data_IF_143303497291
#
_entry.id   IF_143303497291
#
_cell.length_a   1.000
_cell.length_b   1.000
_cell.length_c   1.000
_cell.angle_alpha   90.00
_cell.angle_beta   90.00
_cell.angle_gamma   90.00
#
_symmetry.space_group_name_H-M   'P 1'
#
loop_
_entity.id
_entity.type
_entity.pdbx_description
1 polymer ?
#
# COMPACT_ATOMS: atom_id res chain seq x y z
N UNK A 1 -36.01 -12.70 -39.11
CA UNK A 1 -35.29 -11.56 -39.12
C UNK A 1 -35.46 -11.36 -37.82
N UNK A 2 -36.72 -10.33 -37.25
CA UNK A 2 -36.94 -9.66 -36.41
C UNK A 2 -36.23 -9.96 -34.94
N UNK A 3 -36.54 -11.32 -34.57
CA UNK A 3 -35.77 -11.96 -33.46
C UNK A 3 -34.49 -11.95 -33.25
N UNK A 4 -33.47 -11.83 -34.72
CA UNK A 4 -32.19 -12.25 -34.66
C UNK A 4 -31.72 -10.68 -34.42
N UNK A 5 -32.34 -9.06 -34.38
CA UNK A 5 -32.18 -8.31 -34.73
C UNK A 5 -32.34 -7.62 -33.17
N UNK A 6 -32.89 -8.00 -32.49
CA UNK A 6 -33.41 -7.77 -31.08
C UNK A 6 -32.52 -8.67 -30.32
N UNK A 7 -32.41 -9.74 -30.67
CA UNK A 7 -30.89 -10.28 -29.70
C UNK A 7 -29.44 -10.08 -29.95
N UNK A 8 -29.34 -9.71 -31.29
CA UNK A 8 -28.16 -9.13 -31.22
C UNK A 8 -28.29 -7.33 -30.10
N UNK A 9 -29.03 -6.31 -30.57
CA UNK A 9 -29.33 -5.38 -29.74
C UNK A 9 -29.71 -5.59 -28.23
N UNK A 10 -29.89 -6.71 -27.64
CA UNK A 10 -29.73 -6.84 -26.39
C UNK A 10 -28.35 -7.03 -25.75
N UNK A 11 -27.48 -8.09 -26.49
CA UNK A 11 -26.61 -8.79 -26.73
C UNK A 11 -25.55 -7.71 -26.51
N UNK A 12 -25.56 -6.59 -27.44
CA UNK A 12 -24.75 -5.82 -27.75
C UNK A 12 -24.83 -4.02 -26.49
N UNK A 13 -26.17 -4.31 -26.03
CA UNK A 13 -26.47 -3.07 -24.45
C UNK A 13 -26.46 -3.91 -23.50
N UNK A 14 -26.33 -5.01 -23.72
CA UNK A 14 -25.43 -5.90 -22.23
C UNK A 14 -24.27 -5.71 -22.28
N UNK A 15 -23.13 -5.54 -23.11
CA UNK A 15 -21.79 -6.00 -23.92
C UNK A 15 -21.53 -4.32 -23.57
N UNK A 16 -22.18 -3.55 -23.84
CA UNK A 16 -21.76 -1.62 -23.52
C UNK A 16 -21.69 -1.37 -21.56
N UNK A 17 -22.85 -2.35 -21.46
CA UNK A 17 -22.99 -2.15 -19.44
C UNK A 17 -21.98 -2.77 -18.94
N UNK A 18 -21.13 -4.04 -19.69
CA UNK A 18 -20.04 -4.89 -19.12
C UNK A 18 -18.65 -4.06 -18.88
N UNK A 19 -18.74 -3.24 -20.00
CA UNK A 19 -17.21 -2.38 -20.46
C UNK A 19 -16.93 -1.39 -20.28
N UNK A 20 -17.82 -0.93 -18.54
CA UNK A 20 -17.35 0.07 -17.93
C UNK A 20 -16.36 -0.59 -16.54
N UNK A 21 -15.28 -1.24 -17.00
CA UNK A 21 -14.47 -1.43 -15.64
C UNK A 21 -13.84 -0.44 -15.64
N UNK A 22 -13.18 0.37 -15.11
CA UNK A 22 -12.88 1.64 -14.79
C UNK A 22 -11.34 0.23 -13.63
N UNK A 23 -9.95 0.68 -14.40
CA UNK A 23 -9.06 0.85 -13.76
C UNK A 23 -8.21 1.11 -12.98
N UNK A 24 -7.93 0.66 -11.92
CA UNK A 24 -7.79 1.66 -10.80
C UNK A 24 -6.22 1.30 -10.62
N UNK A 25 -5.20 1.94 -11.86
CA UNK A 25 -3.80 2.14 -12.26
C UNK A 25 -3.18 3.15 -11.66
N UNK A 26 -2.74 3.36 -10.47
CA UNK A 26 -1.58 4.15 -9.66
C UNK A 26 -0.50 4.22 -10.58
N UNK A 27 -0.05 5.05 -10.56
CA UNK A 27 0.84 5.78 -11.38
C UNK A 27 2.23 6.28 -10.63
N UNK A 28 3.79 5.23 -10.68
CA UNK A 28 4.69 5.70 -9.85
C UNK A 28 5.78 6.51 -10.80
N UNK A 29 6.24 7.13 -10.43
CA UNK A 29 7.71 7.95 -10.98
C UNK A 29 8.71 8.34 -9.75
N UNK A 30 10.06 7.53 -10.29
CA UNK A 30 11.01 7.90 -9.17
C UNK A 30 12.28 8.52 -10.45
N UNK A 31 13.04 9.57 -10.14
CA UNK A 31 13.54 10.02 -11.02
C UNK A 31 14.62 10.22 -9.86
N UNK A 32 16.21 9.52 -10.06
CA UNK A 32 16.92 9.16 -9.55
C UNK A 32 18.21 10.73 -9.82
N UNK A 33 19.07 11.01 -8.37
CA UNK A 33 19.54 12.15 -8.49
C UNK A 33 20.79 12.23 -9.64
N UNK A 34 21.15 11.29 -10.40
CA UNK A 34 21.58 11.18 -11.85
C UNK A 34 20.94 11.93 -12.57
N UNK A 35 19.37 11.57 -12.86
CA UNK A 35 18.45 12.30 -13.86
C UNK A 35 17.58 13.59 -13.75
N UNK A 36 17.65 14.18 -12.62
CA UNK A 36 16.89 15.59 -12.35
C UNK A 36 18.18 16.65 -12.46
N UNK A 37 18.29 17.71 -12.64
CA UNK A 37 18.58 18.99 -12.75
C UNK A 37 19.82 19.22 -12.05
N UNK A 38 18.91 19.38 -10.84
CA UNK A 38 19.74 20.05 -9.16
C UNK A 38 20.12 19.36 -8.42
N UNK A 39 20.26 17.43 -8.96
CA UNK A 39 20.90 16.45 -8.10
C UNK A 39 19.71 15.79 -6.91
N UNK A 40 18.43 16.61 -6.94
CA UNK A 40 16.90 15.95 -5.70
C UNK A 40 17.10 14.18 -6.23
N UNK A 41 16.68 13.65 -5.65
CA UNK A 41 15.79 12.48 -5.93
C UNK A 41 14.27 12.86 -5.77
N UNK A 42 13.37 12.62 -6.78
CA UNK A 42 11.91 13.19 -7.32
C UNK A 42 11.19 11.36 -7.09
N UNK A 43 9.79 11.74 -6.34
CA UNK A 43 9.28 10.24 -5.79
C UNK A 43 7.41 10.92 -6.11
N UNK A 44 6.70 10.72 -7.23
CA UNK A 44 5.50 11.29 -7.61
C UNK A 44 4.81 9.42 -7.53
N UNK A 45 3.67 9.50 -7.02
CA UNK A 45 2.14 8.85 -7.34
C UNK A 45 1.08 9.29 -7.52
N UNK A 46 0.55 8.98 -8.80
CA UNK A 46 -0.92 9.09 -8.78
C UNK A 46 -1.29 8.16 -7.95
N UNK A 47 -2.58 8.35 -7.19
CA UNK A 47 -3.45 7.47 -6.50
C UNK A 47 -4.71 7.44 -7.28
N UNK A 48 -5.06 6.29 -7.83
CA UNK A 48 -6.17 6.08 -8.54
C UNK A 48 -7.39 5.57 -7.96
N UNK A 49 -8.26 5.63 -6.78
CA UNK A 49 -8.75 4.41 -6.16
C UNK A 49 -10.14 5.41 -6.60
N UNK A 50 -10.77 5.19 -7.84
CA UNK A 50 -12.25 5.51 -7.83
C UNK A 50 -13.06 6.67 -7.85
N UNK A 51 -13.78 7.03 -7.23
CA UNK A 51 -14.40 8.38 -7.39
C UNK A 51 -14.10 9.34 -6.88
N UNK A 52 -14.31 10.91 -6.61
CA UNK A 52 -13.97 11.79 -5.81
C UNK A 52 -13.64 12.04 -4.25
N UNK A 53 -12.24 11.30 -3.84
CA UNK A 53 -12.48 11.22 -2.57
C UNK A 53 -11.36 12.48 -1.87
N UNK A 54 -11.29 13.10 -0.53
CA UNK A 54 -10.99 14.35 -0.30
C UNK A 54 -9.65 13.58 0.42
N UNK A 55 -8.44 13.65 0.13
CA UNK A 55 -7.04 13.19 1.58
C UNK A 55 -6.66 14.30 2.12
N UNK A 56 -6.38 13.40 3.39
CA UNK A 56 -5.59 14.46 4.28
C UNK A 56 -4.41 14.29 4.63
N UNK A 57 -3.88 15.39 5.06
CA UNK A 57 -2.55 15.23 5.22
C UNK A 57 -1.91 15.24 6.14
N UNK A 58 -1.76 14.56 7.48
CA UNK A 58 -1.36 14.20 8.39
C UNK A 58 0.04 14.45 9.09
N UNK A 59 0.12 15.39 10.06
CA UNK A 59 1.73 14.85 10.68
C UNK A 59 1.66 14.42 12.01
N UNK A 60 2.34 12.86 12.17
CA UNK A 60 2.27 12.05 13.30
C UNK A 60 3.70 12.47 13.97
N UNK A 61 4.04 12.88 14.95
CA UNK A 61 4.92 12.79 15.71
C UNK A 61 5.36 11.52 15.90
N UNK A 62 7.04 11.49 15.96
CA UNK A 62 8.00 10.44 17.06
C UNK A 62 7.32 10.06 18.33
N UNK A 63 7.42 8.79 18.77
CA UNK A 63 7.22 8.78 19.98
C UNK A 63 8.19 7.55 20.55
N UNK A 64 8.24 7.96 22.16
CA UNK A 64 9.08 6.86 22.91
C UNK A 64 7.94 5.49 23.33
N UNK A 65 7.65 4.23 23.31
CA UNK A 65 7.56 2.88 23.60
C UNK A 65 7.64 2.58 25.22
N UNK A 66 6.88 2.37 26.01
CA UNK A 66 7.27 1.35 26.91
C UNK A 66 8.01 -0.05 26.41
N UNK A 67 8.70 -0.22 27.42
CA UNK A 67 9.16 -2.36 27.14
C UNK A 67 7.99 -3.20 26.71
N UNK A 68 8.15 -4.14 25.69
CA UNK A 68 7.15 -5.11 25.85
C UNK A 68 6.07 -4.18 25.03
N UNK A 69 5.76 -3.26 24.62
CA UNK A 69 4.69 -2.96 23.78
C UNK A 69 5.03 -3.15 21.94
N UNK A 70 3.39 -3.16 21.44
CA UNK A 70 3.12 -3.86 20.46
C UNK A 70 2.13 -3.25 19.35
N UNK A 71 3.07 -3.62 18.11
CA UNK A 71 1.69 -2.77 17.34
C UNK A 71 0.80 -3.84 16.58
N UNK A 72 -0.21 -3.25 16.86
CA UNK A 72 -1.42 -3.93 16.36
C UNK A 72 -1.74 -3.97 15.11
N UNK A 73 -1.64 -5.18 14.34
CA UNK A 73 -1.94 -5.78 12.61
C UNK A 73 -3.73 -5.22 12.30
N UNK A 74 -3.90 -5.41 11.19
CA UNK A 74 -5.34 -5.09 11.15
C UNK A 74 -6.66 -6.53 11.07
N UNK A 75 -5.33 -7.41 10.68
CA UNK A 75 -6.29 -8.41 10.90
C UNK A 75 -5.97 -9.39 12.04
N UNK A 76 -5.21 -8.79 13.32
CA UNK A 76 -5.23 -9.36 14.67
C UNK A 76 -4.31 -9.64 15.23
N UNK A 77 -3.07 -9.90 14.16
CA UNK A 77 -1.66 -10.17 14.51
C UNK A 77 -0.68 -8.89 15.63
N UNK A 78 0.66 -9.33 15.69
CA UNK A 78 0.85 -8.02 16.62
C UNK A 78 2.65 -8.56 16.45
N UNK A 79 3.39 -7.62 16.54
CA UNK A 79 4.65 -6.79 16.26
C UNK A 79 5.18 -6.27 17.40
N UNK A 80 6.57 -6.75 17.74
CA UNK A 80 7.01 -6.01 18.71
C UNK A 80 7.53 -4.30 18.25
N UNK A 81 6.84 -3.36 19.58
CA UNK A 81 7.70 -2.21 19.22
C UNK A 81 8.43 -1.85 19.11
N UNK A 82 9.30 -0.69 18.67
CA UNK A 82 10.84 -0.07 18.99
C UNK A 82 10.50 0.91 19.99
N UNK A 83 11.58 1.09 20.73
CA UNK A 83 11.85 2.29 22.03
C UNK A 83 11.33 3.40 21.16
N UNK A 84 11.71 3.84 20.58
CA UNK A 84 11.66 4.97 19.97
C UNK A 84 10.94 4.97 18.16
N UNK A 85 10.29 5.56 17.94
CA UNK A 85 9.85 5.81 16.45
C UNK A 85 9.96 7.07 15.70
N UNK A 86 10.22 7.38 14.61
CA UNK A 86 10.63 8.40 13.86
C UNK A 86 8.88 9.45 13.23
N UNK A 87 9.32 10.72 13.05
CA UNK A 87 7.85 11.26 12.75
C UNK A 87 8.15 11.11 11.56
N UNK A 88 6.57 11.27 10.72
CA UNK A 88 6.14 11.49 9.37
C UNK A 88 5.48 12.12 9.38
N UNK A 89 4.72 12.90 7.69
CA UNK A 89 3.95 12.90 7.32
C UNK A 89 2.98 11.44 6.52
N UNK A 90 1.87 11.68 6.68
CA UNK A 90 1.07 10.59 6.16
C UNK A 90 0.06 11.38 5.38
N UNK A 91 -0.06 10.79 3.77
CA UNK A 91 -1.45 11.35 2.74
C UNK A 91 -2.20 9.88 3.20
N UNK A 92 -3.53 10.06 3.81
CA UNK A 92 -4.79 9.48 4.27
C UNK A 92 -5.53 9.35 3.06
N UNK A 93 -5.41 8.54 2.18
CA UNK A 93 -6.91 8.95 1.41
C UNK A 93 -8.39 7.73 2.28
N UNK A 94 -8.85 8.39 2.27
CA UNK A 94 -10.52 7.83 3.05
C UNK A 94 -11.31 6.71 1.95
N UNK A 95 -11.30 5.35 2.55
CA UNK A 95 -12.39 4.74 1.96
C UNK A 95 -11.30 3.42 1.67
N UNK A 96 -9.66 3.61 1.92
CA UNK A 96 -8.78 2.74 1.38
C UNK A 96 -7.91 2.57 2.66
N UNK A 97 -7.44 1.68 2.77
CA UNK A 97 -6.12 1.22 4.07
C UNK A 97 -4.41 1.38 3.28
N UNK A 98 -4.81 0.91 1.47
CA UNK A 98 -3.75 1.18 0.88
C UNK A 98 -3.14 1.97 0.07
N UNK A 99 -3.72 3.10 0.36
CA UNK A 99 -3.81 4.27 -0.59
C UNK A 99 -2.85 5.53 -0.11
N UNK A 100 -1.84 5.66 0.05
CA UNK A 100 -1.21 6.60 1.06
C UNK A 100 0.47 6.76 0.11
N UNK A 101 0.89 7.85 0.54
CA UNK A 101 2.06 8.06 0.65
C UNK A 101 2.64 8.80 1.46
N UNK A 102 3.91 8.61 2.30
CA UNK A 102 4.46 8.83 3.79
C UNK A 102 5.49 9.31 3.43
N UNK A 103 6.05 10.75 4.11
CA UNK A 103 7.62 10.89 4.31
C UNK A 103 8.00 11.29 5.66
N UNK A 104 8.94 11.08 5.94
CA UNK A 104 9.88 10.28 7.35
C UNK A 104 10.87 11.43 7.37
N UNK A 105 10.66 11.54 8.41
CA UNK A 105 11.57 13.33 9.37
C UNK A 105 13.26 13.29 8.29
N UNK A 106 13.63 11.85 7.83
CA UNK A 106 14.94 11.32 7.32
C UNK A 106 14.83 11.86 5.89
N UNK A 107 13.49 12.00 5.41
CA UNK A 107 13.44 12.24 3.53
C UNK A 107 13.14 10.45 3.24
N UNK A 108 12.60 9.61 3.85
CA UNK A 108 12.40 8.44 3.08
C UNK A 108 11.01 8.43 2.98
N UNK A 109 10.84 8.46 1.72
CA UNK A 109 9.53 8.56 1.05
C UNK A 109 8.62 7.22 0.94
N UNK A 110 7.59 6.54 0.74
CA UNK A 110 6.94 5.46 0.90
C UNK A 110 5.73 5.77 0.12
N UNK A 111 5.03 4.76 -0.97
CA UNK A 111 4.11 4.95 -1.34
C UNK A 111 3.78 3.00 -1.63
N UNK A 112 2.58 2.81 -1.81
CA UNK A 112 1.97 1.64 -2.94
C UNK A 112 1.79 1.89 -3.85
N UNK A 113 1.83 0.52 -4.78
CA UNK A 113 0.78 0.33 -6.12
C UNK A 113 -0.03 -0.57 -5.81
N UNK A 114 -0.88 -0.93 -5.88
CA UNK A 114 -1.66 -1.79 -6.02
C UNK A 114 -1.28 -2.94 -7.32
N UNK A 115 -0.91 -3.78 -7.11
CA UNK A 115 -0.39 -5.33 -7.89
C UNK A 115 -0.78 -6.55 -7.57
N UNK A 116 -1.77 -7.05 -8.47
CA UNK A 116 -2.09 -8.26 -7.90
C UNK A 116 -0.89 -9.02 -7.44
N UNK A 117 -1.01 -10.04 -6.55
CA UNK A 117 0.36 -11.04 -6.42
C UNK A 117 -0.01 -12.26 -7.18
N UNK A 118 1.23 -13.01 -7.39
CA UNK A 118 1.32 -14.11 -7.90
C UNK A 118 1.95 -15.25 -7.10
N UNK A 119 1.77 -15.13 -5.43
CA UNK A 119 1.15 -15.98 -4.47
C UNK A 119 0.31 -16.54 -4.60
N UNK A 120 0.37 -17.73 -4.04
CA UNK A 120 -1.53 -18.62 -3.73
C UNK A 120 -2.34 -17.60 -3.01
N UNK A 121 -3.83 -17.81 -3.34
CA UNK A 121 -4.72 -17.53 -2.85
C UNK A 121 -4.08 -17.32 -0.94
N UNK A 122 -4.38 -16.44 -0.55
CA UNK A 122 -4.40 -15.85 1.12
C UNK A 122 -4.75 -17.24 2.00
N UNK A 123 -5.94 -18.02 1.49
CA UNK A 123 -6.68 -19.18 2.18
C UNK A 123 -5.36 -20.70 2.25
N UNK A 124 -4.44 -20.60 1.33
CA UNK A 124 -3.51 -21.40 0.92
C UNK A 124 -2.39 -21.12 1.81
N UNK A 125 -1.89 -19.62 1.87
CA UNK A 125 -1.05 -19.10 2.57
C UNK A 125 -1.13 -19.34 4.15
N UNK A 126 -2.18 -19.02 4.48
CA UNK A 126 -2.75 -19.13 6.22
C UNK A 126 -2.28 -20.48 6.25
N UNK A 127 -2.82 -21.66 5.31
CA UNK A 127 -3.16 -23.21 5.49
C UNK A 127 -1.59 -23.43 5.79
N UNK A 128 -0.68 -23.17 5.13
CA UNK A 128 0.41 -23.65 4.68
C UNK A 128 1.47 -22.79 6.19
N UNK A 129 0.78 -22.14 6.72
CA UNK A 129 1.73 -21.26 8.45
C UNK A 129 2.66 -19.99 7.86
N UNK A 130 2.55 -19.39 6.27
CA UNK A 130 3.55 -18.67 5.92
C UNK A 130 2.99 -17.22 6.03
N UNK A 131 1.50 -17.17 6.23
CA UNK A 131 1.06 -15.62 6.65
C UNK A 131 0.55 -15.37 8.44
N UNK A 132 0.81 -14.70 9.44
CA UNK A 132 0.66 -14.38 10.88
C UNK A 132 -0.87 -13.59 10.28
N UNK A 133 -1.98 -14.23 10.95
CA UNK A 133 -3.21 -13.62 11.54
C UNK A 133 -3.83 -12.63 9.98
N UNK A 134 -3.61 -12.69 8.53
CA UNK A 134 -3.70 -11.98 7.67
C UNK A 134 -2.93 -10.88 7.52
N UNK A 135 -1.49 -11.53 7.90
CA UNK A 135 -0.18 -10.47 7.51
C UNK A 135 -0.08 -8.86 7.74
N UNK A 136 0.96 -8.30 7.40
CA UNK A 136 0.98 -6.92 7.79
C UNK A 136 0.39 -5.25 7.04
N UNK A 137 0.20 -6.03 6.29
CA UNK A 137 -1.07 -5.03 5.06
C UNK A 137 -0.87 -4.08 5.08
N UNK A 138 -1.60 -2.74 5.00
CA UNK A 138 -1.74 -2.10 5.71
C UNK A 138 -0.40 -1.30 6.54
N UNK A 139 -0.19 -1.88 8.03
CA UNK A 139 0.93 -1.81 8.35
C UNK A 139 2.12 -1.68 7.96
N UNK A 140 2.60 -2.36 7.40
CA UNK A 140 3.90 -2.49 6.84
C UNK A 140 5.01 -1.01 6.57
N UNK A 141 3.85 -0.16 5.73
CA UNK A 141 4.61 1.50 5.16
C UNK A 141 4.83 2.03 6.67
N UNK A 142 3.61 2.17 7.67
CA UNK A 142 3.57 3.22 8.68
C UNK A 142 4.81 2.81 9.68
N UNK A 143 5.45 1.01 9.60
CA UNK A 143 6.15 0.57 10.50
C UNK A 143 7.71 0.82 9.74
N UNK A 144 7.92 0.96 8.42
CA UNK A 144 8.60 1.83 7.56
C UNK A 144 9.00 3.27 7.84
N UNK A 145 7.95 3.94 7.76
CA UNK A 145 8.28 5.25 8.31
C UNK A 145 8.79 5.23 9.68
N UNK A 146 8.18 4.66 10.56
CA UNK A 146 8.58 4.89 12.03
C UNK A 146 9.63 4.65 12.43
N UNK A 147 10.06 3.60 11.63
CA UNK A 147 11.64 2.65 11.89
C UNK A 147 13.26 2.86 11.03
N UNK A 148 12.77 3.43 9.60
CA UNK A 148 14.04 3.66 8.90
C UNK A 148 14.42 5.19 8.82
N UNK A 149 15.82 5.19 8.58
CA UNK A 149 16.47 6.93 8.30
C UNK A 149 17.10 6.71 6.84
N UNK A 150 16.83 5.39 5.90
CA UNK A 150 17.01 5.68 5.01
C UNK A 150 16.36 4.43 3.91
N UNK A 151 15.97 4.62 2.53
CA UNK A 151 15.48 3.58 1.66
C UNK A 151 15.80 2.25 1.53
N UNK A 152 16.99 2.23 1.86
CA UNK A 152 17.71 0.93 1.79
C UNK A 152 17.52 -0.08 3.28
N UNK A 153 17.79 0.70 4.48
CA UNK A 153 17.27 0.40 5.48
C UNK A 153 15.66 -0.13 5.71
N UNK A 154 14.79 0.65 5.13
CA UNK A 154 13.37 0.09 5.04
C UNK A 154 13.13 -1.00 4.80
N UNK A 155 13.82 -1.09 3.03
CA UNK A 155 13.99 -2.69 2.30
C UNK A 155 14.45 -3.69 3.13
N UNK A 156 15.30 -3.39 3.46
CA UNK A 156 15.83 -4.43 4.63
C UNK A 156 14.77 -4.71 5.82
N UNK A 157 14.21 -3.99 6.59
CA UNK A 157 13.32 -4.12 7.57
C UNK A 157 11.98 -4.68 6.97
N UNK A 158 11.39 -4.43 5.90
CA UNK A 158 10.94 -4.64 4.98
C UNK A 158 10.57 -6.50 4.71
N UNK A 159 11.91 -6.68 4.43
CA UNK A 159 12.10 -8.17 4.42
C UNK A 159 12.17 -8.98 5.50
N UNK A 160 12.62 -8.09 6.74
CA UNK A 160 12.26 -9.10 7.84
C UNK A 160 11.32 -9.44 8.24
N UNK A 161 10.65 -8.60 8.05
CA UNK A 161 9.02 -8.21 8.24
C UNK A 161 8.15 -9.53 8.15
N UNK A 162 8.08 -9.06 6.30
CA UNK A 162 7.77 -10.12 5.63
C UNK A 162 7.98 -11.33 5.59
N UNK A 163 9.15 -12.03 5.81
CA UNK A 163 9.74 -13.23 6.27
C UNK A 163 8.89 -13.70 7.29
N UNK A 164 8.71 -12.97 8.31
CA UNK A 164 8.16 -13.89 9.58
C UNK A 164 6.51 -13.03 9.96
N UNK A 165 6.04 -11.84 9.03
CA UNK A 165 4.40 -11.91 9.29
C UNK A 165 3.67 -12.93 8.01
N UNK A 166 4.27 -12.48 6.68
CA UNK A 166 4.03 -12.47 5.59
C UNK A 166 3.18 -11.18 4.93
N UNK A 167 2.81 -10.86 3.55
CA UNK A 167 2.08 -10.09 3.16
C UNK A 167 0.51 -10.58 3.06
N UNK A 168 -0.60 -9.33 3.12
CA UNK A 168 -1.44 -10.21 2.73
C UNK A 168 -1.39 -10.29 1.10
N UNK A 169 -2.43 -11.31 0.72
CA UNK A 169 -1.79 -11.46 -1.12
C UNK A 169 -3.39 -10.95 -1.38
#
# INVERSE_FOLDING_TARGET
MRNKIFKIVIFSVVFLLTSFSRAEECTTLIAGKKTTVDGSILYAKTEDDGPKEVDFLWYVPGKTHESGAVVKLEAGGTIPQVKETYAYFWDQCPGTSYSNNIINEWGVAFGSNACRSKEDPVEKVEARGDLVNGGLGFRLRMILAERAKTAREAVLIAAKLLDQYGYNA
#
